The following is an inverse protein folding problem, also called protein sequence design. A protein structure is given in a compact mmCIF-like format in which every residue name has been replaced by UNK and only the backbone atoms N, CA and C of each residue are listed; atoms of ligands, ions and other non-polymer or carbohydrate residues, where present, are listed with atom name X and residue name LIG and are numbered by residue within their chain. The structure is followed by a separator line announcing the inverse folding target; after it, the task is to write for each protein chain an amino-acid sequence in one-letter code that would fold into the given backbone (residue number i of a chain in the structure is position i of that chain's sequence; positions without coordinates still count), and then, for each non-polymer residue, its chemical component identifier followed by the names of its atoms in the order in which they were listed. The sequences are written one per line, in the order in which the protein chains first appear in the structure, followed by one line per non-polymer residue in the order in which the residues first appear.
data_IF_616495271863
#
_entry.id   IF_616495271863
#
_cell.length_a   1.000
_cell.length_b   1.000
_cell.length_c   1.000
_cell.angle_alpha   90.00
_cell.angle_beta   90.00
_cell.angle_gamma   90.00
#
_symmetry.space_group_name_H-M   'P 1'
#
loop_
_entity.id
_entity.type
_entity.pdbx_description
1 polymer ?
#
# COMPACT_ATOMS: atom_id res chain seq x y z
N UNK A 1 -23.50 15.39 -29.38
CA UNK A 1 -24.72 14.09 -28.29
C UNK A 1 -23.86 13.01 -27.81
N UNK A 2 -22.77 12.15 -28.46
CA UNK A 2 -21.97 11.51 -27.97
C UNK A 2 -20.57 11.99 -26.67
N UNK A 3 -20.11 12.87 -27.65
CA UNK A 3 -19.48 14.45 -26.88
C UNK A 3 -19.77 14.83 -25.46
N UNK A 4 -21.20 15.05 -25.37
CA UNK A 4 -21.47 15.84 -24.00
C UNK A 4 -21.96 14.23 -22.95
N UNK A 5 -22.78 13.54 -23.65
CA UNK A 5 -22.53 12.68 -23.04
C UNK A 5 -21.85 11.86 -22.21
N UNK A 6 -20.26 11.89 -23.24
CA UNK A 6 -19.04 11.64 -22.07
C UNK A 6 -18.64 11.94 -21.34
N UNK A 7 -18.42 13.63 -21.64
CA UNK A 7 -18.05 14.68 -20.81
C UNK A 7 -19.07 14.85 -19.35
N UNK A 8 -20.49 14.72 -19.61
CA UNK A 8 -21.00 14.58 -18.70
C UNK A 8 -20.64 13.14 -17.29
N UNK A 9 -20.73 12.26 -18.07
CA UNK A 9 -20.58 10.62 -17.52
C UNK A 9 -19.03 11.06 -17.07
N UNK A 10 -18.25 11.59 -16.97
CA UNK A 10 -16.58 11.87 -17.00
C UNK A 10 -17.23 13.04 -15.29
N UNK A 11 -17.82 14.19 -15.66
CA UNK A 11 -18.31 14.69 -14.66
C UNK A 11 -18.54 14.18 -13.30
N UNK A 12 -19.66 13.37 -13.68
CA UNK A 12 -20.73 12.82 -12.85
C UNK A 12 -20.14 11.90 -11.67
N UNK A 13 -18.71 11.07 -12.32
CA UNK A 13 -17.84 10.72 -11.93
C UNK A 13 -16.82 10.86 -10.64
N UNK A 14 -16.26 12.22 -11.12
CA UNK A 14 -15.68 13.15 -10.51
C UNK A 14 -16.14 13.37 -9.21
N UNK A 15 -17.34 14.10 -9.32
CA UNK A 15 -18.23 14.23 -8.44
C UNK A 15 -18.65 13.20 -7.29
N UNK A 16 -19.21 12.07 -7.85
CA UNK A 16 -19.39 10.67 -7.00
C UNK A 16 -18.16 10.79 -6.18
N UNK A 17 -16.95 10.58 -6.51
CA UNK A 17 -15.95 10.38 -6.20
C UNK A 17 -15.04 11.19 -5.38
N UNK A 18 -15.18 12.64 -5.40
CA UNK A 18 -14.59 13.86 -4.60
C UNK A 18 -15.62 14.57 -3.76
N UNK A 19 -16.71 14.19 -3.54
CA UNK A 19 -17.68 14.44 -2.79
C UNK A 19 -17.72 14.10 -1.42
N UNK A 20 -17.33 12.93 -1.46
CA UNK A 20 -17.29 12.28 0.25
C UNK A 20 -15.89 12.74 0.87
N UNK A 21 -15.17 12.98 -0.14
CA UNK A 21 -13.71 13.43 0.61
C UNK A 21 -13.80 15.12 0.92
N UNK A 22 -14.63 15.71 -0.62
CA UNK A 22 -14.81 17.24 0.42
C UNK A 22 -15.66 17.34 0.97
N UNK A 23 -16.74 16.23 1.67
CA UNK A 23 -17.52 16.38 2.78
C UNK A 23 -16.61 16.46 4.19
N UNK A 24 -16.11 15.73 4.17
CA UNK A 24 -14.55 15.20 4.93
C UNK A 24 -13.70 16.19 5.38
N UNK A 25 -13.50 16.48 4.54
CA UNK A 25 -12.62 18.18 4.39
C UNK A 25 -13.08 19.42 4.91
N UNK A 26 -14.36 19.70 4.67
CA UNK A 26 -15.24 20.63 5.39
C UNK A 26 -15.52 20.01 6.80
N UNK A 27 -15.60 19.12 7.12
CA UNK A 27 -15.99 18.22 8.38
C UNK A 27 -14.87 18.45 9.25
N UNK A 28 -13.68 18.45 8.95
CA UNK A 28 -12.21 18.18 9.61
C UNK A 28 -12.03 20.10 9.25
N UNK A 29 -12.62 21.10 8.76
CA UNK A 29 -12.06 22.32 8.96
C UNK A 29 -13.21 23.38 9.65
N UNK A 30 -14.05 22.56 9.77
CA UNK A 30 -15.50 23.26 10.57
C UNK A 30 -15.03 23.87 12.42
N UNK A 31 -15.61 24.09 12.69
CA UNK A 31 -16.08 24.40 14.24
C UNK A 31 -17.12 23.49 14.54
N UNK A 32 -17.89 23.68 13.55
CA UNK A 32 -19.02 22.61 14.55
C UNK A 32 -19.87 22.27 13.16
N UNK A 33 -20.56 21.36 13.19
CA UNK A 33 -21.46 20.80 12.60
C UNK A 33 -22.24 19.63 12.73
N UNK A 34 -22.85 19.47 13.82
CA UNK A 34 -23.64 18.40 14.71
C UNK A 34 -25.49 19.02 13.91
N UNK A 35 -25.80 19.81 14.35
CA UNK A 35 -27.16 20.30 14.02
C UNK A 35 -27.64 21.03 13.32
N UNK A 36 -26.53 21.50 12.08
CA UNK A 36 -27.27 22.16 10.67
C UNK A 36 -26.57 21.46 9.40
N UNK A 37 -27.56 22.00 7.88
CA UNK A 37 -27.12 21.51 6.98
C UNK A 37 -26.30 21.57 6.67
N UNK A 38 -25.32 22.88 7.42
CA UNK A 38 -23.87 23.50 6.61
C UNK A 38 -23.08 23.58 7.86
N UNK A 39 -21.80 23.77 7.46
CA UNK A 39 -20.91 23.67 8.70
C UNK A 39 -20.61 25.15 9.25
N UNK A 40 -20.77 25.26 9.94
CA UNK A 40 -20.59 26.34 11.28
C UNK A 40 -19.06 26.54 11.29
N UNK A 41 -18.30 28.32 10.93
CA UNK A 41 -17.20 28.16 10.99
C UNK A 41 -16.05 27.57 10.34
N UNK A 42 -14.79 28.31 10.06
CA UNK A 42 -13.57 27.22 10.05
C UNK A 42 -12.61 27.48 10.73
N UNK A 43 -11.82 26.25 10.67
CA UNK A 43 -10.83 26.47 11.96
C UNK A 43 -9.89 25.20 11.59
N UNK A 44 -8.72 25.29 11.88
CA UNK A 44 -7.32 24.44 11.38
C UNK A 44 -6.92 23.71 13.27
N UNK A 45 -7.89 24.25 14.43
CA UNK A 45 -7.53 23.60 15.34
C UNK A 45 -7.16 22.41 15.77
N UNK A 46 -8.31 21.89 15.12
CA UNK A 46 -8.32 20.12 14.65
C UNK A 46 -6.67 19.19 14.41
N UNK A 47 -6.24 20.05 13.30
CA UNK A 47 -4.70 19.54 13.15
C UNK A 47 -3.60 19.78 13.92
N UNK A 48 -3.74 21.40 14.71
CA UNK A 48 -3.03 21.33 15.81
C UNK A 48 -3.23 20.64 16.39
N UNK A 49 -3.91 20.16 16.98
CA UNK A 49 -4.52 18.90 18.28
C UNK A 49 -4.03 17.67 18.20
N UNK A 50 -3.82 17.51 16.90
CA UNK A 50 -4.01 16.20 16.04
C UNK A 50 -1.74 16.19 16.35
N UNK A 51 -1.41 16.90 15.83
CA UNK A 51 -0.13 17.22 15.40
C UNK A 51 0.33 17.30 16.73
N UNK A 52 0.20 17.61 17.74
CA UNK A 52 0.69 17.74 19.02
C UNK A 52 0.23 16.64 19.86
N UNK A 53 -0.57 15.67 19.53
CA UNK A 53 -0.66 14.28 20.30
C UNK A 53 0.12 13.54 20.02
N UNK A 54 0.81 12.91 21.33
CA UNK A 54 1.70 11.91 21.11
C UNK A 54 1.49 10.87 20.67
N UNK A 55 0.70 10.22 21.26
CA UNK A 55 -0.08 8.82 20.57
C UNK A 55 -0.93 8.65 19.29
N UNK A 56 -1.14 10.13 18.89
CA UNK A 56 -1.14 9.87 17.27
C UNK A 56 0.37 9.94 16.21
N UNK A 57 0.99 11.22 16.83
CA UNK A 57 2.21 10.27 16.25
C UNK A 57 3.34 8.96 16.28
N UNK A 58 3.34 8.30 17.17
CA UNK A 58 3.63 7.40 17.74
C UNK A 58 3.08 6.61 16.68
N UNK A 59 1.38 6.23 16.47
CA UNK A 59 0.61 5.32 15.75
C UNK A 59 1.04 5.30 14.64
N UNK A 60 1.44 6.42 13.73
CA UNK A 60 2.05 7.40 12.56
C UNK A 60 3.36 7.08 12.23
N UNK A 61 3.86 6.82 13.13
CA UNK A 61 5.20 6.12 13.28
C UNK A 61 5.18 4.76 13.20
N UNK A 62 4.72 3.88 13.84
CA UNK A 62 4.32 2.86 13.92
C UNK A 62 3.79 1.92 12.69
N UNK A 63 2.55 2.78 11.92
CA UNK A 63 2.16 2.69 10.59
C UNK A 63 2.90 2.45 9.28
N UNK A 64 3.83 3.46 9.44
CA UNK A 64 5.01 3.79 8.77
C UNK A 64 6.07 2.85 8.70
N UNK A 65 6.51 2.28 9.55
CA UNK A 65 7.44 1.48 10.35
C UNK A 65 7.30 0.19 9.63
N UNK A 66 5.85 -0.38 10.20
CA UNK A 66 5.39 -1.63 9.86
C UNK A 66 4.84 -2.22 8.75
N UNK A 67 4.39 -0.98 7.75
CA UNK A 67 4.03 -0.73 6.48
C UNK A 67 5.92 -1.05 5.56
N UNK A 68 6.58 -0.24 5.90
CA UNK A 68 8.36 -0.18 5.07
C UNK A 68 8.36 -1.61 5.41
N UNK A 69 8.63 -2.06 6.76
CA UNK A 69 9.10 -3.62 6.50
C UNK A 69 8.54 -4.59 6.35
N UNK A 70 7.25 -4.86 5.96
CA UNK A 70 6.64 -5.40 5.05
C UNK A 70 7.07 -5.35 3.88
N UNK A 71 6.61 -4.38 3.74
CA UNK A 71 7.10 -3.99 1.45
C UNK A 71 8.21 -4.47 1.45
N UNK A 72 9.19 -3.80 1.87
CA UNK A 72 10.92 -4.06 2.19
C UNK A 72 10.87 -5.48 1.91
N UNK A 73 10.65 -6.28 2.69
CA UNK A 73 10.87 -7.72 3.49
C UNK A 73 10.34 -8.76 2.18
N UNK A 74 8.75 -7.93 1.69
CA UNK A 74 8.13 -8.46 0.41
C UNK A 74 9.01 -8.59 -0.78
N UNK A 75 9.61 -7.42 -0.80
CA UNK A 75 9.62 -7.14 -2.30
C UNK A 75 11.30 -8.35 -2.69
N UNK A 76 12.12 -8.05 -1.50
CA UNK A 76 13.32 -8.71 -1.36
C UNK A 76 13.42 -10.29 -1.99
N UNK A 77 11.99 -10.77 -1.10
CA UNK A 77 11.61 -12.34 -1.51
C UNK A 77 10.98 -12.46 -2.78
N UNK A 78 10.01 -11.34 -3.07
CA UNK A 78 8.71 -11.73 -4.19
C UNK A 78 9.52 -11.77 -5.38
N UNK A 79 10.09 -10.76 -5.30
CA UNK A 79 10.76 -9.52 -6.51
C UNK A 79 11.65 -11.05 -7.26
N UNK A 80 13.08 -11.34 -6.75
CA UNK A 80 14.23 -12.41 -7.09
C UNK A 80 13.10 -13.49 -7.21
N UNK A 81 12.10 -13.87 -6.75
CA UNK A 81 11.48 -15.11 -6.67
C UNK A 81 10.60 -15.55 -7.71
N UNK A 82 9.68 -14.12 -8.41
CA UNK A 82 8.98 -13.87 -9.82
C UNK A 82 10.15 -13.95 -11.30
N UNK A 83 11.23 -13.12 -10.68
CA UNK A 83 12.31 -13.31 -12.11
C UNK A 83 12.68 -14.81 -12.25
N UNK A 84 13.08 -15.80 -10.93
CA UNK A 84 13.49 -16.75 -11.16
C UNK A 84 12.32 -17.60 -11.51
N UNK A 85 11.05 -17.50 -11.32
CA UNK A 85 9.91 -18.10 -12.08
C UNK A 85 9.78 -17.96 -13.77
N UNK A 86 10.15 -16.55 -14.23
CA UNK A 86 9.82 -16.02 -15.03
C UNK A 86 10.65 -16.39 -15.91
N UNK A 87 11.97 -16.98 -15.58
CA UNK A 87 13.32 -17.28 -16.57
C UNK A 87 13.30 -18.53 -16.79
N UNK A 88 13.46 -19.43 -15.27
CA UNK A 88 14.06 -20.61 -15.51
C UNK A 88 13.11 -21.74 -15.19
N UNK A 89 12.20 -21.23 -14.50
CA UNK A 89 10.43 -22.01 -14.00
C UNK A 89 9.19 -21.79 -14.36
N UNK A 90 8.98 -21.71 -16.08
CA UNK A 90 7.61 -21.01 -16.32
C UNK A 90 6.78 -21.84 -15.95
N UNK A 91 7.27 -23.10 -16.27
CA UNK A 91 6.29 -24.51 -15.40
C UNK A 91 5.43 -24.02 -13.75
N UNK A 92 5.84 -23.18 -12.80
CA UNK A 92 5.63 -22.47 -11.85
C UNK A 92 4.74 -21.52 -12.24
N UNK A 93 4.36 -20.73 -13.00
CA UNK A 93 3.87 -19.38 -13.36
C UNK A 93 2.86 -19.85 -12.74
N UNK A 94 1.74 -21.17 -13.32
CA UNK A 94 0.60 -21.23 -12.70
C UNK A 94 0.08 -21.29 -11.50
N UNK A 95 1.56 -22.12 -10.62
CA UNK A 95 1.42 -22.02 -9.30
C UNK A 95 1.32 -20.83 -8.29
N UNK A 96 2.25 -19.53 -9.06
CA UNK A 96 2.27 -18.62 -8.55
C UNK A 96 0.80 -17.72 -8.63
N UNK A 97 0.40 -18.21 -9.73
CA UNK A 97 -0.77 -17.23 -9.78
C UNK A 97 -1.86 -17.78 -9.43
N UNK A 98 -1.72 -19.41 -8.70
CA UNK A 98 -3.03 -20.14 -7.79
C UNK A 98 -2.50 -19.39 -6.22
N UNK A 99 -1.54 -18.75 -6.17
CA UNK A 99 -1.44 -18.49 -4.53
C UNK A 99 -1.84 -16.85 -4.51
N UNK A 100 -2.13 -16.04 -6.04
CA UNK A 100 -2.69 -14.86 -6.19
C UNK A 100 -4.38 -14.74 -5.34
N UNK A 101 -5.14 -16.03 -6.05
CA UNK A 101 -6.22 -16.42 -5.36
C UNK A 101 -5.90 -16.70 -4.33
N UNK A 102 -5.26 -17.57 -4.10
CA UNK A 102 -5.48 -17.85 -2.47
C UNK A 102 -4.87 -16.77 -1.51
N UNK A 103 -4.21 -15.88 -1.55
CA UNK A 103 -4.19 -14.47 -1.02
C UNK A 103 -5.44 -13.82 -0.91
N UNK A 104 -6.66 -13.77 -1.68
CA UNK A 104 -7.90 -13.12 -1.64
C UNK A 104 -9.05 -13.81 -1.19
N UNK A 105 -8.78 -15.30 -1.42
CA UNK A 105 -9.88 -16.34 -0.74
C UNK A 105 -10.64 -16.17 0.32
N UNK A 106 -9.30 -15.91 1.28
CA UNK A 106 -9.97 -15.51 2.86
C UNK A 106 -10.25 -14.18 2.99
N UNK A 107 -11.64 -14.06 3.63
CA UNK A 107 -11.91 -12.58 4.40
C UNK A 107 -10.76 -12.62 5.64
N UNK A 108 -10.40 -11.12 5.20
CA UNK A 108 -9.92 -10.88 6.57
C UNK A 108 -9.67 -11.19 8.02
N UNK A 109 -10.97 -11.44 8.47
CA UNK A 109 -11.38 -11.64 9.85
C UNK A 109 -11.04 -12.53 9.94
N UNK A 110 -11.68 -13.69 9.14
CA UNK A 110 -11.75 -15.08 9.27
C UNK A 110 -9.93 -15.00 9.29
N UNK A 111 -8.96 -15.14 8.25
CA UNK A 111 -7.41 -15.26 8.12
C UNK A 111 -6.99 -14.64 9.61
N UNK A 112 -7.33 -13.61 9.86
CA UNK A 112 -6.86 -13.06 11.36
C UNK A 112 -7.48 -13.82 12.86
N UNK A 113 -8.19 -14.19 12.90
CA UNK A 113 -8.87 -15.52 13.95
C UNK A 113 -8.10 -16.70 13.78
N UNK A 114 -8.09 -17.28 12.28
CA UNK A 114 -7.00 -18.29 12.20
C UNK A 114 -5.23 -18.14 12.30
N UNK A 115 -4.59 -16.89 12.62
CA UNK A 115 -3.69 -16.80 12.39
C UNK A 115 -3.51 -16.59 14.11
N UNK A 116 -4.02 -16.18 14.91
CA UNK A 116 -4.38 -15.96 16.15
C UNK A 116 -4.49 -17.23 16.59
N UNK A 117 -5.39 -18.27 16.61
CA UNK A 117 -5.31 -19.55 16.89
C UNK A 117 -4.17 -20.61 16.56
N UNK A 118 -3.56 -20.34 15.60
CA UNK A 118 -2.16 -21.34 15.33
C UNK A 118 -1.15 -20.78 15.81
N UNK A 119 -0.71 -19.26 15.93
CA UNK A 119 0.42 -18.85 16.14
C UNK A 119 0.86 -18.50 18.06
N UNK A 120 -0.92 -18.27 18.46
CA UNK A 120 -0.96 -17.95 19.95
C UNK A 120 -0.22 -18.75 20.95
N UNK A 121 -0.71 -19.80 20.40
CA UNK A 121 -0.09 -21.67 21.46
C UNK A 121 1.38 -21.32 21.01
N UNK A 122 2.30 -21.28 19.72
CA UNK A 122 3.64 -21.28 19.65
C UNK A 122 4.26 -20.32 20.38
N UNK A 123 3.82 -19.51 21.39
CA UNK A 123 4.95 -18.24 21.70
C UNK A 123 5.24 -17.47 20.53
N UNK A 124 5.02 -17.28 19.14
CA UNK A 124 5.95 -16.08 18.27
C UNK A 124 4.94 -14.95 19.10
N UNK A 125 6.04 -14.31 18.17
CA UNK A 125 5.45 -12.89 18.53
C UNK A 125 4.31 -12.46 17.99
N UNK A 126 3.11 -12.04 17.78
CA UNK A 126 2.08 -11.42 17.19
C UNK A 126 2.53 -10.35 16.35
N UNK A 127 3.10 -9.32 16.30
CA UNK A 127 3.69 -8.32 15.32
C UNK A 127 4.31 -9.17 14.27
N UNK A 128 5.35 -10.28 14.43
CA UNK A 128 5.68 -11.11 13.39
C UNK A 128 5.23 -11.72 12.63
N UNK A 129 3.92 -12.61 12.90
CA UNK A 129 2.71 -13.07 12.19
C UNK A 129 2.14 -11.78 11.57
N UNK A 130 1.41 -10.56 11.74
CA UNK A 130 1.47 -9.51 10.82
C UNK A 130 1.91 -9.16 10.17
N UNK A 131 3.64 -9.49 9.63
CA UNK A 131 4.36 -9.07 9.04
C UNK A 131 4.25 -9.65 8.18
N UNK A 132 4.05 -11.43 8.13
CA UNK A 132 4.09 -12.21 7.27
C UNK A 132 2.67 -12.28 6.36
N UNK A 133 2.01 -12.15 7.39
CA UNK A 133 0.41 -11.76 6.61
C UNK A 133 0.26 -10.87 6.05
N UNK A 134 0.82 -9.61 5.98
CA UNK A 134 0.99 -8.61 5.08
C UNK A 134 2.10 -8.75 3.88
N UNK A 135 2.69 -9.57 3.51
CA UNK A 135 3.95 -9.97 2.87
C UNK A 135 2.96 -10.60 1.60
N UNK A 136 2.19 -11.46 2.42
CA UNK A 136 0.89 -12.36 1.63
C UNK A 136 0.00 -11.70 0.88
N UNK A 137 -0.21 -10.64 2.01
CA UNK A 137 -1.34 -9.61 1.09
C UNK A 137 -0.90 -8.80 0.11
N UNK A 138 0.44 -8.45 0.11
CA UNK A 138 1.26 -7.35 -0.83
C UNK A 138 1.27 -8.32 -1.71
N UNK A 139 1.54 -9.75 -1.76
CA UNK A 139 2.27 -10.88 -3.02
C UNK A 139 1.44 -10.42 -4.61
N UNK A 140 -0.16 -10.23 -4.46
CA UNK A 140 -0.35 -10.03 -5.64
C UNK A 140 0.19 -9.21 -6.53
N UNK A 141 0.22 -7.72 -5.93
CA UNK A 141 0.73 -6.53 -6.22
C UNK A 141 2.01 -6.31 -6.30
N UNK A 142 2.72 -7.18 -6.30
CA UNK A 142 4.56 -6.93 -6.21
C UNK A 142 4.63 -8.12 -7.11
N UNK A 143 3.81 -8.77 -7.29
CA UNK A 143 3.97 -9.91 -8.55
C UNK A 143 3.46 -9.42 -9.78
N UNK A 144 2.90 -8.75 -10.20
CA UNK A 144 1.97 -7.94 -11.11
C UNK A 144 2.93 -7.07 -11.60
N UNK A 145 3.37 -6.68 -10.42
CA UNK A 145 4.05 -4.90 -10.97
C UNK A 145 5.89 -6.12 -11.33
N UNK A 146 6.08 -6.71 -10.66
CA UNK A 146 7.33 -7.13 -11.36
C UNK A 146 7.45 -8.02 -12.54
N UNK A 147 6.12 -8.66 -13.06
CA UNK A 147 5.93 -9.89 -13.95
C UNK A 147 5.67 -9.00 -15.12
N UNK A 148 5.10 -7.40 -14.97
CA UNK A 148 4.77 -6.65 -16.13
C UNK A 148 5.97 -6.09 -16.61
N UNK A 149 6.99 -5.24 -15.62
CA UNK A 149 8.12 -5.13 -16.08
C UNK A 149 9.54 -5.77 -16.50
N UNK A 150 9.26 -7.27 -16.49
CA UNK A 150 10.17 -8.10 -16.73
C UNK A 150 9.60 -8.82 -18.18
N UNK A 151 7.90 -8.83 -18.43
CA UNK A 151 7.91 -8.80 -19.90
C UNK A 151 8.13 -7.32 -20.93
N UNK A 152 7.72 -6.46 -20.29
CA UNK A 152 8.27 -5.32 -21.06
C UNK A 152 9.21 -5.24 -21.70
N UNK A 153 10.87 -5.17 -20.80
CA UNK A 153 11.81 -5.18 -21.07
C UNK A 153 12.51 -6.56 -21.65
N UNK A 154 11.47 -7.63 -22.20
CA UNK A 154 12.17 -8.85 -22.54
C UNK A 154 13.23 -9.81 -21.91
N UNK A 155 13.21 -9.80 -20.39
CA UNK A 155 13.77 -10.05 -20.01
C UNK A 155 14.39 -11.84 -20.02
N UNK A 156 13.85 -12.37 -20.59
CA UNK A 156 14.28 -13.89 -21.26
C UNK A 156 15.59 -13.61 -22.05
N UNK A 157 15.37 -12.38 -23.43
CA UNK A 157 16.23 -12.47 -24.12
C UNK A 157 17.49 -11.89 -24.09
N UNK A 158 17.00 -10.86 -22.82
CA UNK A 158 18.32 -10.53 -22.24
C UNK A 158 19.20 -11.01 -21.63
N UNK A 159 18.42 -12.26 -20.87
CA UNK A 159 19.40 -13.15 -20.21
C UNK A 159 20.03 -14.25 -21.05
N UNK A 160 19.36 -14.91 -21.90
CA UNK A 160 20.14 -15.53 -23.26
C UNK A 160 21.18 -14.63 -23.72
N UNK A 161 21.03 -13.51 -23.77
CA UNK A 161 22.03 -12.30 -24.92
C UNK A 161 23.31 -12.50 -23.38
N UNK A 162 22.88 -12.10 -22.05
CA UNK A 162 24.04 -11.98 -21.26
C UNK A 162 25.02 -13.52 -21.02
N UNK A 163 23.97 -14.21 -21.49
CA UNK A 163 24.96 -15.49 -20.91
C UNK A 163 25.94 -16.25 -22.40
N UNK A 164 25.59 -15.74 -23.57
CA UNK A 164 26.63 -15.39 -24.57
C UNK A 164 27.08 -15.12 -24.96
N UNK A 165 27.55 -14.22 -23.87
CA UNK A 165 28.33 -12.93 -23.50
C UNK A 165 29.49 -13.65 -22.69
N UNK A 166 29.10 -14.91 -21.90
CA UNK A 166 29.87 -15.20 -20.76
C UNK A 166 29.46 -14.54 -19.08
N UNK A 167 27.90 -13.60 -19.43
CA UNK A 167 27.73 -13.34 -17.68
C UNK A 167 26.99 -14.74 -17.47
N UNK A 168 27.60 -14.62 -15.43
CA UNK A 168 26.64 -15.17 -14.64
C UNK A 168 25.04 -14.84 -14.74
N UNK A 169 24.18 -15.56 -14.32
CA UNK A 169 22.66 -15.24 -14.33
C UNK A 169 22.81 -14.22 -13.32
N UNK A 170 23.52 -14.37 -11.99
CA UNK A 170 23.05 -13.76 -10.77
C UNK A 170 23.77 -11.99 -11.06
N UNK A 171 24.74 -12.27 -11.94
CA UNK A 171 25.86 -10.71 -12.54
C UNK A 171 24.64 -10.40 -13.28
N UNK A 172 23.84 -11.02 -14.22
CA UNK A 172 22.75 -10.42 -14.75
C UNK A 172 21.89 -9.84 -14.59
N UNK A 173 20.94 -10.64 -13.53
CA UNK A 173 19.77 -10.34 -12.96
C UNK A 173 20.27 -8.70 -11.77
N UNK A 174 20.98 -8.51 -11.37
CA UNK A 174 21.95 -7.39 -10.28
C UNK A 174 22.15 -6.43 -10.96
N UNK A 175 22.58 -6.66 -12.09
CA UNK A 175 23.41 -5.25 -12.84
C UNK A 175 22.79 -4.83 -13.94
N UNK A 176 21.86 -5.70 -14.68
CA UNK A 176 21.42 -5.30 -15.57
C UNK A 176 19.45 -5.39 -15.68
N UNK A 177 19.03 -6.68 -15.41
CA UNK A 177 17.74 -6.79 -15.13
C UNK A 177 16.79 -6.08 -13.89
N UNK A 178 17.95 -6.22 -12.26
CA UNK A 178 16.93 -5.37 -11.67
C UNK A 178 16.97 -4.04 -11.68
N UNK A 179 17.95 -3.30 -12.12
CA UNK A 179 17.91 -1.83 -12.04
C UNK A 179 16.93 -1.64 -13.28
N UNK A 180 16.89 -2.13 -14.46
CA UNK A 180 15.74 -1.74 -15.67
C UNK A 180 14.43 -1.90 -15.03
N UNK A 181 14.27 -3.21 -13.96
CA UNK A 181 12.93 -3.25 -13.70
C UNK A 181 12.58 -2.52 -12.61
N UNK A 182 13.65 -2.06 -11.71
CA UNK A 182 13.16 -1.19 -10.71
C UNK A 182 11.92 -0.09 -10.37
N UNK A 183 11.89 0.64 -11.39
CA UNK A 183 10.90 1.67 -12.00
C UNK A 183 9.68 1.11 -11.67
N UNK A 184 9.31 0.09 -12.15
CA UNK A 184 7.86 -1.01 -12.61
C UNK A 184 7.65 -1.70 -10.53
N UNK A 185 8.91 -2.17 -10.24
CA UNK A 185 8.86 -2.70 -8.95
C UNK A 185 8.73 -1.51 -7.65
N UNK A 186 9.05 -0.77 -8.21
CA UNK A 186 9.09 0.72 -6.88
C UNK A 186 7.75 0.81 -6.66
N UNK A 187 7.30 1.18 -8.05
CA UNK A 187 5.42 1.82 -8.08
C UNK A 187 4.62 0.71 -7.76
N UNK A 188 5.26 -0.47 -7.92
CA UNK A 188 3.85 -1.71 -7.20
C UNK A 188 4.29 -1.57 -5.63
N UNK A 189 5.57 -1.30 -4.76
CA UNK A 189 5.70 -0.88 -3.44
C UNK A 189 5.49 -0.13 -3.07
N UNK A 190 5.32 0.98 -3.66
CA UNK A 190 4.45 2.23 -3.09
C UNK A 190 2.63 2.05 -2.79
N UNK A 191 2.49 1.21 -4.14
CA UNK A 191 0.63 0.56 -4.20
C UNK A 191 0.80 -0.28 -3.27
N UNK A 192 1.47 -0.96 -2.82
CA UNK A 192 1.36 -2.03 -1.53
C UNK A 192 1.58 -1.58 -0.23
N UNK A 193 2.67 -0.34 -0.59
CA UNK A 193 2.10 0.57 1.22
C UNK A 193 1.23 1.17 1.44
N UNK A 194 0.43 2.15 0.34
CA UNK A 194 -0.83 2.49 0.37
C UNK A 194 -1.57 1.65 0.94
N UNK A 195 -1.46 0.11 0.47
CA UNK A 195 -2.54 -0.16 1.14
C UNK A 195 -2.39 -1.03 2.23
N UNK A 196 -1.23 -1.12 2.60
CA UNK A 196 -0.82 -1.73 4.10
C UNK A 196 -1.01 -0.53 5.17
N UNK A 197 -0.59 0.72 4.95
CA UNK A 197 -1.47 1.93 5.35
C UNK A 197 -2.16 2.19 5.91
N UNK A 198 -3.56 1.26 5.12
CA UNK A 198 -4.83 1.59 5.20
C UNK A 198 -5.11 0.04 6.04
N UNK A 199 -4.55 -0.75 6.23
CA UNK A 199 -4.64 -2.33 6.70
C UNK A 199 -5.34 -1.36 8.07
N UNK A 200 -6.52 -2.73 8.54
CA UNK A 200 -7.04 -2.08 9.99
C UNK A 200 -7.56 -3.94 10.42
N UNK A 201 -8.15 -4.38 9.93
CA UNK A 201 -8.68 -5.90 10.22
C UNK A 201 -7.24 -6.80 10.90
N UNK A 202 -6.48 -7.06 9.96
CA UNK A 202 -5.57 -7.63 10.71
C UNK A 202 -4.82 -7.73 12.07
N UNK A 203 -4.29 -5.91 11.68
CA UNK A 203 -3.45 -5.59 12.94
C UNK A 203 -4.38 -5.39 14.13
N UNK A 204 -5.60 -4.84 13.85
CA UNK A 204 -6.56 -4.83 15.22
C UNK A 204 -6.75 -6.15 15.39
N UNK A 205 -7.05 -6.79 15.09
CA UNK A 205 -7.29 -8.70 15.68
C UNK A 205 -6.34 -9.31 15.98
N UNK A 206 -5.50 -9.34 15.63
CA UNK A 206 -4.00 -10.50 15.65
C UNK A 206 -3.53 -9.58 17.10
N UNK A 207 -2.65 -8.03 16.83
CA UNK A 207 -2.43 -7.68 17.72
C UNK A 207 -3.19 -6.45 18.62
N UNK A 208 -4.23 -5.59 18.20
CA UNK A 208 -4.76 -4.89 18.76
C UNK A 208 -4.45 -3.25 19.43
N UNK A 209 -4.74 -3.09 20.72
CA UNK A 209 -4.70 -1.59 21.13
C UNK A 209 -2.91 -1.93 21.81
N UNK A 210 -2.38 -3.53 21.66
CA UNK A 210 -0.64 -3.45 22.28
C UNK A 210 -0.22 -2.64 21.50
N UNK A 211 -0.16 -2.56 20.15
CA UNK A 211 0.36 -1.75 18.62
C UNK A 211 -0.22 -1.42 17.90
N UNK A 212 -0.69 0.34 18.77
CA UNK A 212 -1.97 0.97 18.09
C UNK A 212 -1.30 1.70 16.67
N UNK A 213 -1.60 1.46 15.90
CA UNK A 213 -1.70 1.63 14.52
C UNK A 213 -2.45 3.28 14.11
N UNK A 214 -2.32 4.00 12.68
CA UNK A 214 -2.93 5.30 12.55
C UNK A 214 -4.56 4.71 12.64
N UNK A 215 -5.25 3.46 12.04
CA UNK A 215 -6.67 2.91 11.75
C UNK A 215 -7.11 2.42 12.75
N UNK A 216 -6.67 2.21 14.39
CA UNK A 216 -6.78 1.63 15.13
C UNK A 216 -7.01 2.96 15.96
N UNK A 217 -5.79 4.20 16.23
CA UNK A 217 -6.41 5.64 16.70
C UNK A 217 -7.52 6.35 15.85
N UNK A 218 -7.80 5.94 14.17
CA UNK A 218 -9.07 6.65 13.86
C UNK A 218 -10.21 5.84 14.74
N UNK A 219 -10.36 4.66 14.32
CA UNK A 219 -11.47 3.82 14.99
C UNK A 219 -11.66 4.26 16.22
N UNK A 220 -10.79 4.23 17.24
CA UNK A 220 -11.14 4.98 18.46
C UNK A 220 -12.03 6.15 18.51
N UNK A 221 -10.99 7.32 17.89
CA UNK A 221 -11.55 8.59 17.26
C UNK A 221 -13.16 8.42 16.80
N UNK A 222 -13.55 8.05 16.14
CA UNK A 222 -14.71 8.20 15.85
C UNK A 222 -15.88 8.04 16.66
N UNK A 223 -15.81 7.53 17.40
CA UNK A 223 -16.50 6.81 19.13
C UNK A 223 -16.45 8.45 19.87
N UNK A 224 -15.70 9.10 19.68
CA UNK A 224 -15.20 9.81 20.54
C UNK A 224 -15.79 11.86 19.85
N UNK A 225 -14.83 12.01 18.47
CA UNK A 225 -15.28 13.36 17.88
C UNK A 225 -14.80 13.04 16.65
N UNK A 226 -15.89 13.45 15.73
CA UNK A 226 -16.12 13.26 14.44
C UNK A 226 -15.37 14.06 13.87
N UNK A 227 -14.69 15.54 14.52
CA UNK A 227 -13.97 16.17 13.43
C UNK A 227 -12.36 15.75 13.39
N UNK A 228 -11.92 15.73 14.94
CA UNK A 228 -10.92 14.55 14.88
C UNK A 228 -10.49 13.65 14.26
N UNK A 229 -11.59 12.82 14.44
CA UNK A 229 -11.47 11.64 13.21
C UNK A 229 -11.48 11.59 11.38
N UNK A 230 -12.01 12.85 11.32
CA UNK A 230 -12.00 13.08 10.02
C UNK A 230 -10.92 14.50 9.53
N UNK A 231 -10.19 14.84 10.21
CA UNK A 231 -9.05 15.26 10.40
C UNK A 231 -7.60 14.41 10.42
N UNK A 232 -8.06 13.04 11.24
CA UNK A 232 -7.70 12.00 10.99
C UNK A 232 -7.14 11.31 9.63
N UNK A 233 -8.30 11.13 9.08
CA UNK A 233 -8.45 10.73 7.56
C UNK A 233 -7.55 11.71 6.63
N UNK A 234 -8.61 12.71 6.40
CA UNK A 234 -7.35 13.98 5.51
C UNK A 234 -5.68 14.16 5.81
N UNK A 235 -5.24 14.01 6.92
CA UNK A 235 -3.94 13.95 7.40
C UNK A 235 -3.16 12.83 6.81
N UNK A 236 -4.13 11.83 6.92
CA UNK A 236 -3.71 10.36 6.70
C UNK A 236 -3.77 10.09 5.24
N UNK A 237 -4.35 10.86 3.95
CA UNK A 237 -4.71 11.45 2.67
C UNK A 237 -3.55 11.90 2.52
N UNK A 238 -3.45 12.83 3.25
CA UNK A 238 -2.25 13.98 2.76
C UNK A 238 -0.80 13.25 2.59
N UNK A 239 -1.10 12.33 3.72
CA UNK A 239 0.74 11.49 4.01
C UNK A 239 0.78 10.72 2.91
N UNK A 240 -0.29 9.84 2.34
CA UNK A 240 0.19 9.09 1.43
C UNK A 240 0.37 9.58 0.18
N UNK A 241 -0.22 10.74 0.09
CA UNK A 241 -0.46 11.34 -1.22
C UNK A 241 1.39 12.07 -1.88
N UNK A 242 1.60 12.76 -0.52
CA UNK A 242 2.78 13.06 -0.74
C UNK A 242 4.03 12.13 -0.68
N UNK A 243 3.96 11.06 0.14
CA UNK A 243 4.60 10.06 -0.37
C UNK A 243 4.82 9.40 -1.53
N UNK A 244 3.30 9.09 -2.27
CA UNK A 244 2.95 8.27 -3.42
C UNK A 244 3.64 9.50 -4.40
N UNK A 245 3.09 10.56 -4.49
CA UNK A 245 3.53 12.26 -6.00
C UNK A 245 5.08 11.95 -5.64
N UNK A 246 5.74 11.97 -4.38
CA UNK A 246 7.24 12.73 -4.31
C UNK A 246 7.93 11.24 -4.45
N UNK A 247 7.26 10.02 -4.46
CA UNK A 247 8.07 9.02 -4.88
C UNK A 247 8.19 8.62 -6.39
N UNK A 248 6.93 9.30 -7.15
CA UNK A 248 6.81 9.18 -8.44
C UNK A 248 7.26 9.92 -9.29
N UNK A 249 7.78 11.11 -8.71
CA UNK A 249 8.70 12.47 -9.03
C UNK A 249 10.07 11.78 -9.11
N UNK A 250 10.76 11.45 -7.94
CA UNK A 250 11.83 10.72 -8.80
C UNK A 250 12.17 9.76 -9.36
N UNK A 251 11.22 8.46 -9.75
CA UNK A 251 11.07 7.78 -10.80
C UNK A 251 11.15 8.47 -12.37
N UNK A 252 10.27 9.15 -11.86
CA UNK A 252 10.54 9.79 -13.09
C UNK A 252 12.08 10.78 -13.92
N UNK A 253 12.38 11.08 -12.88
CA UNK A 253 14.04 12.22 -13.18
C UNK A 253 15.09 11.43 -13.39
N UNK A 254 14.33 9.88 -13.09
CA UNK A 254 15.54 8.60 -13.65
C UNK A 254 15.22 8.21 -15.15
N UNK A 255 14.23 8.31 -15.62
CA UNK A 255 13.98 8.25 -16.85
C UNK A 255 14.32 9.34 -17.79
N UNK A 256 14.20 10.36 -17.19
CA UNK A 256 14.96 12.06 -18.19
C UNK A 256 16.45 11.72 -18.11
N UNK A 257 17.39 11.20 -17.98
CA UNK A 257 18.45 11.13 -17.93
C UNK A 257 19.19 9.70 -19.12
N UNK A 258 18.19 9.27 -19.63
CA UNK A 258 18.60 7.67 -20.27
C UNK A 258 17.37 8.41 -22.11
N UNK A 259 16.93 9.35 -22.08
CA UNK A 259 17.04 10.32 -23.33
C UNK A 259 17.37 11.05 -24.01
#
# INVERSE_FOLDING_TARGET
MKKFAKNAAIVLMLLYLFVPLLATLLYATSTDWSSTMLPRGATLAWFGKLLTNKTFLRALGRTCILSLIAVSLGAAIIVPSIFAIYVYYPRLEKVAEAMVIACYAFPGVILAFALMNTYAALGIPMLTVVVGSYILFIYPMIRQGTLNSLRAIGAQTLMESAEILGASPWTTFRKVILPTIMPGVFSACLFSFSTLFGEFVIINLVVGSKFETVQIFLRKSLSVNGHMASTIVILYFIVISAITFGALGLTRKQKGYEA
#
